data_IF_153466725321
#
_entry.id   IF_153466725321
#
_cell.length_a   1.000
_cell.length_b   1.000
_cell.length_c   1.000
_cell.angle_alpha   90.00
_cell.angle_beta   90.00
_cell.angle_gamma   90.00
#
_symmetry.space_group_name_H-M   'P 1'
#
loop_
_entity.id
_entity.type
_entity.pdbx_description
1 polymer ?
#
# COMPACT_ATOMS: atom_id res chain seq x y z
N UNK A 1 18.32 6.78 -61.43
CA UNK A 1 19.27 7.79 -61.89
C UNK A 1 19.65 7.78 -60.37
N UNK A 2 21.20 7.53 -60.89
CA UNK A 2 22.31 8.37 -59.91
C UNK A 2 22.39 7.90 -58.28
N UNK A 3 23.91 7.62 -58.06
CA UNK A 3 24.74 7.14 -58.89
C UNK A 3 26.02 7.32 -57.45
N UNK A 4 26.56 6.12 -57.46
CA UNK A 4 27.45 5.65 -56.02
C UNK A 4 28.70 5.85 -56.92
N UNK A 5 29.70 6.59 -55.84
CA UNK A 5 31.43 6.81 -56.52
C UNK A 5 31.62 5.87 -54.78
N UNK A 6 33.11 5.23 -55.64
CA UNK A 6 33.58 3.80 -55.65
C UNK A 6 35.11 3.98 -53.87
N UNK A 7 35.31 2.44 -54.07
CA UNK A 7 36.34 1.91 -53.24
C UNK A 7 37.44 2.45 -53.68
N UNK A 8 38.51 3.27 -52.59
CA UNK A 8 40.13 2.89 -52.54
C UNK A 8 40.77 2.14 -51.89
N UNK A 9 41.37 1.25 -52.47
CA UNK A 9 42.31 -0.08 -51.63
C UNK A 9 43.16 1.31 -51.29
N UNK A 10 44.12 0.86 -50.50
CA UNK A 10 45.60 1.43 -50.03
C UNK A 10 46.17 -0.12 -49.69
N UNK A 11 47.33 -0.32 -50.43
CA UNK A 11 48.10 -1.47 -49.60
C UNK A 11 49.29 -1.47 -48.98
N UNK A 12 49.55 -2.47 -47.80
CA UNK A 12 50.86 -2.34 -46.88
C UNK A 12 52.06 -1.82 -47.43
N UNK A 13 52.68 -1.17 -46.61
CA UNK A 13 54.47 -0.26 -46.43
C UNK A 13 55.27 -1.25 -45.66
N UNK A 14 56.08 -2.20 -45.89
CA UNK A 14 56.81 -3.39 -45.04
C UNK A 14 58.08 -2.24 -45.00
N UNK A 15 58.55 -1.83 -43.79
CA UNK A 15 60.19 -1.55 -43.22
C UNK A 15 60.48 -2.54 -42.40
N UNK A 16 61.73 -2.77 -42.75
CA UNK A 16 62.45 -3.53 -42.07
C UNK A 16 63.07 -3.43 -40.57
N UNK A 17 63.75 -4.72 -40.25
CA UNK A 17 64.03 -5.07 -39.25
C UNK A 17 65.49 -3.89 -38.45
N UNK A 18 65.35 -3.64 -37.55
CA UNK A 18 66.78 -2.67 -37.25
C UNK A 18 67.31 -3.68 -35.84
N UNK A 19 68.13 -4.66 -35.51
CA UNK A 19 68.40 -5.31 -34.19
C UNK A 19 69.63 -4.43 -33.82
N UNK A 20 69.11 -3.86 -32.52
CA UNK A 20 69.70 -3.43 -31.49
C UNK A 20 70.15 -4.53 -30.60
N UNK A 21 70.80 -5.10 -30.09
CA UNK A 21 71.48 -5.93 -29.29
C UNK A 21 71.58 -4.85 -27.88
N UNK A 22 70.60 -4.84 -26.72
CA UNK A 22 71.09 -4.26 -25.25
C UNK A 22 70.83 -5.26 -24.06
N UNK A 23 72.26 -5.07 -23.45
CA UNK A 23 72.41 -6.06 -22.33
C UNK A 23 71.17 -6.58 -21.16
N UNK A 24 70.97 -7.65 -20.49
CA UNK A 24 70.62 -8.37 -19.46
C UNK A 24 71.10 -7.32 -18.47
N UNK A 25 70.46 -6.29 -17.60
CA UNK A 25 70.76 -6.04 -16.31
C UNK A 25 68.69 -6.61 -15.71
N UNK A 26 68.92 -8.14 -14.81
CA UNK A 26 68.12 -8.50 -14.18
C UNK A 26 67.74 -7.14 -13.09
N UNK A 27 66.29 -6.96 -12.80
CA UNK A 27 65.85 -6.26 -12.01
C UNK A 27 65.24 -6.96 -10.98
N UNK A 28 65.84 -6.78 -9.72
CA UNK A 28 65.13 -7.08 -8.77
C UNK A 28 64.18 -7.15 -7.98
N UNK A 29 63.09 -8.17 -8.29
CA UNK A 29 61.42 -7.33 -8.39
C UNK A 29 61.66 -7.93 -6.71
N UNK A 30 61.16 -7.09 -6.00
CA UNK A 30 61.25 -6.25 -4.66
C UNK A 30 59.26 -7.19 -4.63
N UNK A 31 58.95 -8.33 -4.02
CA UNK A 31 58.23 -8.71 -3.82
C UNK A 31 57.45 -7.79 -2.73
N UNK A 32 56.80 -7.31 -3.14
CA UNK A 32 55.25 -6.34 -2.57
C UNK A 32 54.27 -7.45 -1.80
N UNK A 33 54.78 -7.38 -0.43
CA UNK A 33 53.55 -8.29 0.28
C UNK A 33 52.39 -7.35 0.25
N UNK A 34 51.69 -8.21 -0.25
CA UNK A 34 50.09 -8.30 -0.32
C UNK A 34 49.63 -7.66 0.68
N UNK A 35 49.21 -6.65 1.45
CA UNK A 35 48.46 -6.30 2.68
C UNK A 35 47.18 -7.25 2.25
N UNK A 36 46.25 -8.02 3.66
CA UNK A 36 45.62 -8.57 3.00
C UNK A 36 43.94 -7.28 2.64
N UNK A 37 42.99 -7.23 1.36
CA UNK A 37 41.86 -6.09 1.12
C UNK A 37 41.87 -6.15 2.71
N UNK A 38 41.58 -5.01 3.12
CA UNK A 38 40.36 -4.69 4.34
C UNK A 38 38.97 -5.11 4.12
N UNK A 39 38.12 -5.47 4.57
CA UNK A 39 37.29 -6.25 4.07
C UNK A 39 36.29 -5.34 3.37
N UNK A 40 35.19 -5.39 2.87
CA UNK A 40 34.47 -4.63 2.34
C UNK A 40 33.62 -3.83 3.14
N UNK A 41 33.72 -2.23 3.22
CA UNK A 41 32.71 -2.16 4.75
C UNK A 41 31.64 -1.83 4.47
N UNK A 42 30.82 -2.86 5.49
CA UNK A 42 29.73 -3.30 5.37
C UNK A 42 28.93 -2.15 5.02
N UNK A 43 27.79 -2.19 4.25
CA UNK A 43 26.96 -1.34 4.10
C UNK A 43 26.00 -1.31 5.28
N UNK A 44 25.74 0.32 6.05
CA UNK A 44 25.15 0.27 7.19
C UNK A 44 23.86 0.10 6.98
N UNK A 45 22.99 -1.42 8.24
CA UNK A 45 21.14 -1.59 7.82
C UNK A 45 20.77 -0.40 7.74
N UNK A 46 19.72 -0.93 7.08
CA UNK A 46 18.43 0.92 6.98
C UNK A 46 18.17 0.65 8.10
N UNK A 47 17.58 1.68 8.20
CA UNK A 47 16.81 2.46 10.07
C UNK A 47 15.06 0.98 9.26
N UNK A 48 14.66 1.30 8.21
CA UNK A 48 13.71 0.27 8.33
C UNK A 48 13.26 -0.33 6.60
N UNK A 49 12.08 -1.67 6.33
CA UNK A 49 11.47 -1.41 5.64
C UNK A 49 10.00 -0.66 5.45
N UNK A 50 9.70 -0.15 4.44
CA UNK A 50 8.70 0.63 4.64
C UNK A 50 6.89 -0.50 4.22
N UNK A 51 6.40 -1.13 4.93
CA UNK A 51 5.51 -1.97 4.51
C UNK A 51 4.20 -1.23 4.29
N UNK A 52 4.20 0.31 3.56
CA UNK A 52 3.18 0.79 3.55
C UNK A 52 2.93 2.20 3.40
N UNK A 53 3.62 2.02 1.38
CA UNK A 53 3.72 3.69 1.29
C UNK A 53 2.97 3.74 -0.49
N UNK A 54 2.05 4.67 -0.82
CA UNK A 54 1.49 5.47 -1.58
C UNK A 54 1.84 6.21 -2.21
N UNK A 55 2.16 5.76 -3.68
CA UNK A 55 2.98 6.47 -4.54
C UNK A 55 1.87 7.90 -4.99
N UNK A 56 0.95 7.76 -4.89
CA UNK A 56 0.14 8.55 -5.70
C UNK A 56 -1.34 8.61 -4.56
N UNK A 57 -2.05 10.24 -4.85
CA UNK A 57 -3.37 10.43 -3.76
C UNK A 57 -4.13 10.25 -4.27
N UNK A 58 -5.52 11.09 -3.87
CA UNK A 58 -6.43 10.96 -4.62
C UNK A 58 -7.35 11.37 -5.44
N UNK A 59 -6.45 11.98 -6.48
CA UNK A 59 -6.21 12.25 -7.83
C UNK A 59 -4.98 11.64 -9.05
N UNK A 60 -4.69 10.75 -8.01
CA UNK A 60 -3.21 10.26 -8.82
C UNK A 60 -2.28 10.75 -9.29
N UNK A 61 -1.84 12.01 -8.35
CA UNK A 61 -1.00 12.78 -8.55
C UNK A 61 0.02 11.85 -7.51
N UNK A 62 1.03 12.29 -7.43
CA UNK A 62 2.11 11.72 -6.78
C UNK A 62 3.76 11.98 -7.61
N UNK A 63 4.99 11.04 -7.01
CA UNK A 63 5.85 11.02 -7.11
C UNK A 63 6.52 10.06 -8.24
N UNK A 64 7.36 10.11 -8.54
CA UNK A 64 7.91 9.16 -9.21
C UNK A 64 8.74 8.02 -8.62
N UNK A 65 8.73 6.85 -9.24
CA UNK A 65 9.95 5.63 -8.48
C UNK A 65 11.49 6.48 -8.07
N UNK A 66 12.31 7.11 -9.12
CA UNK A 66 13.33 7.63 -9.04
C UNK A 66 13.56 8.54 -8.41
N UNK A 67 11.95 9.52 -7.65
CA UNK A 67 12.22 10.19 -6.58
C UNK A 67 12.02 9.73 -5.43
N UNK A 68 11.21 8.67 -5.14
CA UNK A 68 10.92 7.82 -4.11
C UNK A 68 12.65 7.23 -3.88
N UNK A 69 13.02 6.93 -4.86
CA UNK A 69 14.66 6.46 -4.30
C UNK A 69 15.59 7.06 -4.45
N UNK A 70 15.50 8.37 -4.16
CA UNK A 70 16.01 9.66 -3.66
C UNK A 70 15.87 9.79 -2.59
N UNK A 71 14.30 9.92 -1.95
CA UNK A 71 13.87 10.16 -0.79
C UNK A 71 14.31 8.90 0.05
N UNK A 72 14.10 7.64 -0.44
CA UNK A 72 14.41 6.39 0.61
C UNK A 72 16.16 6.48 0.85
N UNK A 73 16.78 6.82 -0.29
CA UNK A 73 18.57 6.88 -0.09
C UNK A 73 19.46 5.58 0.50
N UNK A 74 19.91 5.52 1.66
CA UNK A 74 20.66 4.30 2.57
C UNK A 74 19.39 4.35 3.71
N UNK A 75 19.08 4.47 4.04
CA UNK A 75 17.89 5.13 5.69
C UNK A 75 16.61 4.13 4.96
N UNK A 76 15.89 3.88 4.34
CA UNK A 76 14.84 2.90 3.88
C UNK A 76 15.15 1.72 3.26
N UNK A 77 15.03 0.35 3.23
CA UNK A 77 15.70 -0.19 2.50
C UNK A 77 15.25 -1.01 1.29
N UNK A 78 13.61 -1.34 1.68
CA UNK A 78 12.72 -1.82 0.52
C UNK A 78 11.45 -0.97 1.15
N UNK A 79 10.77 -0.76 -0.37
CA UNK A 79 9.20 -0.15 0.33
C UNK A 79 8.29 -0.95 -0.62
N UNK A 80 6.99 -1.74 0.20
CA UNK A 80 5.63 -1.88 -0.60
C UNK A 80 5.25 -0.36 -1.30
N UNK A 81 4.37 -0.90 -2.64
CA UNK A 81 4.28 0.29 -4.06
C UNK A 81 3.14 0.35 -3.95
N UNK A 82 2.28 1.19 -3.94
CA UNK A 82 1.00 1.20 -4.41
C UNK A 82 0.68 2.80 -4.82
N UNK A 83 -0.70 2.49 -5.42
CA UNK A 83 -1.00 4.03 -5.42
C UNK A 83 -2.46 4.06 -4.46
N UNK A 84 -3.50 4.91 -4.60
CA UNK A 84 -5.14 5.19 -3.89
C UNK A 84 -5.95 4.40 -5.13
N UNK A 85 -6.42 3.24 -4.54
CA UNK A 85 -7.20 2.71 -5.41
C UNK A 85 -8.50 3.45 -5.92
N UNK A 86 -8.88 4.76 -4.78
CA UNK A 86 -10.01 5.61 -4.92
C UNK A 86 -9.89 7.64 -5.89
N UNK A 87 -10.26 6.81 -6.32
CA UNK A 87 -10.14 8.70 -7.49
C UNK A 87 -11.70 9.67 -6.57
N UNK A 88 -10.78 11.32 -5.84
CA UNK A 88 -12.31 11.64 -5.65
C UNK A 88 -12.59 12.51 -6.68
N UNK A 89 -13.96 12.61 -7.12
CA UNK A 89 -14.53 12.93 -8.32
C UNK A 89 -14.42 14.99 -8.19
N UNK A 90 -14.07 15.30 -9.30
CA UNK A 90 -14.03 16.99 -9.16
C UNK A 90 -15.41 17.15 -9.53
N UNK A 91 -16.32 17.92 -8.39
CA UNK A 91 -17.59 18.36 -9.24
C UNK A 91 -17.27 19.54 -8.69
N UNK A 92 -17.40 20.48 -10.07
CA UNK A 92 -17.57 21.80 -10.29
C UNK A 92 -18.61 22.83 -9.26
N UNK A 93 -19.47 21.97 -8.84
CA UNK A 93 -20.69 22.67 -8.49
C UNK A 93 -20.51 22.57 -7.44
N UNK A 94 -19.55 21.60 -6.78
CA UNK A 94 -18.91 21.35 -4.90
C UNK A 94 -17.61 22.00 -4.50
N UNK A 95 -17.00 22.07 -5.72
CA UNK A 95 -15.36 22.31 -5.71
C UNK A 95 -15.21 23.79 -6.30
N UNK A 96 -16.17 24.12 -7.52
CA UNK A 96 -15.55 24.81 -8.48
C UNK A 96 -14.20 24.95 -9.14
N UNK A 97 -13.45 26.04 -8.97
CA UNK A 97 -12.20 25.37 -10.17
C UNK A 97 -10.83 25.14 -9.32
N UNK A 98 -11.48 24.97 -8.18
CA UNK A 98 -10.05 23.94 -6.96
C UNK A 98 -10.34 22.73 -7.04
N UNK A 99 -9.69 21.96 -7.51
CA UNK A 99 -9.55 20.38 -7.52
C UNK A 99 -8.93 20.02 -6.21
N UNK A 100 -10.00 19.35 -5.85
CA UNK A 100 -9.53 18.23 -4.68
C UNK A 100 -8.57 17.22 -5.12
N UNK A 101 -7.44 17.35 -3.53
CA UNK A 101 -6.15 16.29 -4.17
C UNK A 101 -6.38 15.52 -2.80
N UNK A 102 -7.36 15.28 -1.91
CA UNK A 102 -6.92 14.65 -0.75
C UNK A 102 -8.58 14.56 0.05
N UNK A 103 -9.18 13.46 0.45
CA UNK A 103 -10.52 13.17 1.02
C UNK A 103 -11.23 14.23 1.78
N UNK A 104 -10.13 15.09 2.70
CA UNK A 104 -10.72 15.69 3.75
C UNK A 104 -10.95 17.30 2.98
N UNK A 105 -10.59 17.48 1.64
CA UNK A 105 -10.81 18.62 1.04
C UNK A 105 -12.47 19.08 0.17
N UNK A 106 -13.05 17.86 -0.16
CA UNK A 106 -14.16 18.11 -0.57
C UNK A 106 -14.99 17.08 0.15
N UNK A 107 -16.81 17.39 0.09
CA UNK A 107 -17.40 15.98 -0.10
C UNK A 107 -18.01 15.15 -1.06
N UNK A 108 -17.28 15.82 -2.33
CA UNK A 108 -17.58 14.65 -3.74
C UNK A 108 -17.10 13.27 -3.33
N UNK A 109 -18.30 12.59 -3.89
CA UNK A 109 -18.03 11.37 -4.30
C UNK A 109 -16.66 11.05 -5.11
N UNK A 110 -16.28 9.63 -4.73
CA UNK A 110 -15.04 8.70 -4.48
C UNK A 110 -15.48 7.43 -5.63
N UNK A 111 -14.73 6.87 -6.11
CA UNK A 111 -14.70 6.04 -7.12
C UNK A 111 -13.61 5.09 -7.59
N UNK A 112 -13.86 3.93 -7.88
CA UNK A 112 -12.02 2.42 -7.79
C UNK A 112 -11.99 3.14 -8.81
N UNK A 113 -10.41 3.20 -9.14
CA UNK A 113 -9.73 3.79 -10.17
C UNK A 113 -8.53 2.51 -10.22
N UNK A 114 -9.16 1.51 -11.72
CA UNK A 114 -8.39 0.54 -11.91
C UNK A 114 -6.93 0.95 -12.57
N UNK A 115 -6.93 2.08 -13.19
CA UNK A 115 -5.79 2.19 -13.85
C UNK A 115 -4.49 2.23 -13.26
N UNK A 116 -4.70 3.14 -11.93
CA UNK A 116 -3.79 3.03 -10.91
C UNK A 116 -2.48 2.28 -10.73
N UNK A 117 -3.24 0.37 -11.26
CA UNK A 117 -1.94 -0.27 -11.67
C UNK A 117 -1.14 -0.57 -12.32
N UNK A 118 -1.99 0.07 -13.47
CA UNK A 118 -0.82 0.00 -14.36
C UNK A 118 0.05 1.06 -14.80
N UNK A 119 0.02 2.41 -13.83
CA UNK A 119 0.95 3.82 -13.65
C UNK A 119 1.81 3.04 -12.94
N UNK A 120 1.88 2.28 -11.55
CA UNK A 120 2.44 1.86 -10.99
C UNK A 120 3.84 1.11 -11.41
N UNK A 121 2.90 -0.52 -12.24
CA UNK A 121 3.49 -1.21 -13.25
C UNK A 121 4.71 -0.33 -14.42
N UNK A 122 3.90 0.70 -14.80
CA UNK A 122 4.81 1.13 -15.79
C UNK A 122 6.09 2.30 -15.30
N UNK A 123 5.83 2.22 -13.84
CA UNK A 123 7.30 2.99 -13.10
C UNK A 123 8.28 2.46 -12.83
N UNK A 124 7.40 1.18 -12.48
CA UNK A 124 8.20 -0.21 -11.98
C UNK A 124 9.37 -0.94 -12.61
N UNK A 125 8.68 -0.95 -13.93
CA UNK A 125 9.61 -1.25 -15.04
C UNK A 125 10.14 -0.81 -15.60
N UNK A 126 10.26 0.52 -15.45
CA UNK A 126 11.44 1.81 -15.81
C UNK A 126 13.09 1.31 -15.24
N UNK A 127 12.36 0.71 -14.18
CA UNK A 127 14.28 0.94 -13.17
C UNK A 127 15.00 0.09 -13.71
N UNK A 128 16.15 0.24 -13.18
CA UNK A 128 16.85 -0.91 -13.13
C UNK A 128 16.48 -1.94 -12.14
N UNK A 129 17.62 -3.45 -12.85
CA UNK A 129 16.69 -4.32 -12.11
C UNK A 129 17.32 -4.26 -10.72
N UNK A 130 18.48 -3.70 -10.10
CA UNK A 130 18.75 -3.47 -8.93
C UNK A 130 18.03 -2.32 -7.90
N UNK A 131 17.57 -1.27 -8.79
CA UNK A 131 16.31 -0.04 -8.45
C UNK A 131 15.31 -0.96 -8.08
N UNK A 132 14.81 -1.90 -8.78
CA UNK A 132 13.36 -2.85 -8.84
C UNK A 132 13.45 -4.04 -7.58
N UNK A 133 14.61 -3.75 -7.31
CA UNK A 133 15.01 -4.64 -5.54
C UNK A 133 14.26 -3.65 -4.68
N UNK A 134 14.24 -2.41 -4.53
CA UNK A 134 14.01 -1.87 -3.66
C UNK A 134 12.49 -1.61 -3.49
N UNK A 135 11.78 -2.27 -4.44
CA UNK A 135 10.41 -1.97 -4.03
C UNK A 135 9.43 -3.47 -4.71
N UNK A 136 8.20 -3.65 -3.84
CA UNK A 136 7.55 -4.61 -3.88
C UNK A 136 5.91 -3.55 -4.16
N UNK A 137 6.11 -3.96 -5.44
CA UNK A 137 4.54 -3.73 -5.82
C UNK A 137 2.70 -4.18 -5.41
N UNK A 138 1.98 -3.61 -5.08
CA UNK A 138 0.57 -4.13 -4.84
C UNK A 138 -0.17 -3.53 -5.45
N UNK A 139 -1.16 -4.92 -6.05
CA UNK A 139 -2.66 -4.23 -6.76
C UNK A 139 -3.33 -3.21 -5.76
N UNK A 140 -4.42 -2.36 -6.13
CA UNK A 140 -5.37 -1.87 -5.42
C UNK A 140 -6.42 -1.31 -6.40
N UNK A 141 -6.21 -1.47 -7.58
CA UNK A 141 -6.84 -1.00 -8.60
C UNK A 141 -8.58 -1.54 -8.95
N UNK A 142 -9.03 -2.38 -7.90
CA UNK A 142 -10.13 -3.35 -7.80
C UNK A 142 -11.12 -2.29 -6.54
N UNK A 143 -12.13 -3.25 -7.25
CA UNK A 143 -13.29 -2.87 -6.40
C UNK A 143 -14.00 -3.98 -5.30
N UNK A 144 -13.90 -4.05 -3.86
CA UNK A 144 -13.78 -4.81 -3.36
C UNK A 144 -15.16 -5.31 -2.83
N UNK A 145 -16.28 -4.50 -3.81
CA UNK A 145 -17.87 -4.91 -3.41
C UNK A 145 -17.75 -5.64 -4.85
N UNK A 146 -17.00 -5.93 -5.88
CA UNK A 146 -17.35 -6.28 -6.78
C UNK A 146 -16.83 -7.75 -7.40
N UNK A 147 -18.00 -9.38 -7.54
CA UNK A 147 -17.72 -10.28 -7.55
C UNK A 147 -16.41 -11.12 -8.25
N UNK A 148 -16.29 -9.74 -9.40
CA UNK A 148 -14.98 -9.63 -10.52
C UNK A 148 -13.59 -9.19 -9.76
N UNK A 149 -13.98 -8.64 -8.55
CA UNK A 149 -12.50 -8.34 -8.02
C UNK A 149 -11.34 -9.28 -8.68
N UNK A 150 -11.54 -10.53 -7.88
CA UNK A 150 -10.03 -11.49 -8.04
C UNK A 150 -9.87 -11.70 -9.63
N UNK A 151 -10.61 -11.32 -10.55
CA UNK A 151 -10.72 -11.59 -12.20
C UNK A 151 -10.04 -10.49 -12.29
N UNK A 152 -10.05 -9.16 -11.62
CA UNK A 152 -9.75 -7.77 -12.12
C UNK A 152 -8.23 -8.35 -11.83
N UNK A 153 -7.71 -8.50 -10.62
CA UNK A 153 -6.04 -8.97 -10.13
C UNK A 153 -5.89 -9.89 -10.89
N UNK A 154 -6.49 -10.84 -10.99
CA UNK A 154 -5.73 -11.88 -12.40
C UNK A 154 -5.12 -11.53 -13.50
N UNK A 155 -6.34 -10.46 -14.35
CA UNK A 155 -5.46 -9.81 -15.43
C UNK A 155 -4.42 -9.12 -15.15
N UNK A 156 -4.34 -8.33 -13.96
CA UNK A 156 -3.51 -7.49 -13.69
C UNK A 156 -2.14 -8.58 -13.41
N UNK A 157 -2.17 -9.20 -12.98
CA UNK A 157 -1.04 -10.50 -12.68
C UNK A 157 -0.62 -10.75 -13.77
N UNK A 158 -1.49 -11.21 -15.16
CA UNK A 158 -0.87 -11.72 -16.35
C UNK A 158 -0.72 -10.71 -17.49
N UNK A 159 -1.31 -9.45 -17.27
CA UNK A 159 -0.97 -8.44 -18.00
C UNK A 159 0.63 -7.69 -17.62
N UNK A 160 1.22 -7.89 -16.43
CA UNK A 160 2.28 -7.16 -15.82
C UNK A 160 3.28 -8.51 -14.94
N UNK A 161 3.22 -9.49 -15.81
CA UNK A 161 4.35 -10.61 -14.64
C UNK A 161 5.38 -9.58 -14.36
N UNK A 162 5.96 -10.24 -13.72
CA UNK A 162 7.21 -10.27 -12.37
C UNK A 162 6.85 -8.53 -11.56
N UNK A 163 5.74 -7.99 -11.65
CA UNK A 163 5.54 -6.71 -10.83
C UNK A 163 5.27 -7.29 -9.75
N UNK A 164 4.01 -7.67 -9.25
CA UNK A 164 3.04 -7.30 -8.14
C UNK A 164 3.55 -8.49 -7.62
N UNK A 165 3.66 -8.25 -5.80
CA UNK A 165 3.89 -9.58 -5.05
C UNK A 165 2.10 -9.50 -3.97
N UNK A 166 1.60 -9.08 -3.97
CA UNK A 166 0.30 -8.65 -3.30
C UNK A 166 -0.81 -7.43 -3.42
N UNK A 167 -1.77 -7.51 -2.59
CA UNK A 167 -3.32 -6.83 -3.19
C UNK A 167 -3.12 -5.91 -1.81
N UNK A 168 -3.73 -4.63 -1.95
CA UNK A 168 -3.90 -3.57 -1.27
C UNK A 168 -2.55 -2.49 -1.45
N UNK A 169 -3.38 -1.29 -0.36
CA UNK A 169 -4.02 -1.36 0.87
C UNK A 169 -5.78 -1.29 -0.18
N UNK A 170 -6.25 -2.11 0.02
CA UNK A 170 -8.01 -1.38 -0.14
C UNK A 170 -8.73 -1.13 1.66
N UNK A 171 -9.63 -0.55 0.97
CA UNK A 171 -10.24 -0.51 2.75
C UNK A 171 -11.85 -0.51 2.63
N UNK A 172 -12.13 -1.27 3.67
CA UNK A 172 -13.61 -1.37 4.29
C UNK A 172 -13.59 -0.64 5.72
N UNK A 173 -14.57 -0.37 5.26
CA UNK A 173 -15.05 0.79 6.91
C UNK A 173 -13.77 1.98 7.17
N UNK A 174 -13.61 2.84 6.20
CA UNK A 174 -12.50 3.81 6.42
C UNK A 174 -13.40 5.23 7.09
N UNK A 175 -12.96 5.80 7.76
CA UNK A 175 -13.16 7.14 8.26
C UNK A 175 -13.64 8.01 7.14
N UNK A 176 -15.08 8.90 7.16
CA UNK A 176 -14.76 10.08 6.13
C UNK A 176 -14.76 9.36 4.57
N UNK A 177 -13.98 8.15 4.09
CA UNK A 177 -13.95 7.82 2.96
C UNK A 177 -15.17 6.65 3.15
N UNK A 178 -15.17 5.77 3.31
CA UNK A 178 -16.52 4.76 3.30
C UNK A 178 -18.02 5.25 2.66
N UNK A 179 -18.18 6.44 3.53
CA UNK A 179 -19.32 7.52 3.06
C UNK A 179 -19.26 7.59 2.13
N UNK A 180 -18.07 8.79 1.17
CA UNK A 180 -18.30 9.01 -0.20
C UNK A 180 -18.09 7.92 -1.07
N UNK A 181 -17.61 6.59 -1.30
CA UNK A 181 -17.47 5.44 -2.22
C UNK A 181 -18.97 5.52 -3.10
N UNK A 182 -19.26 6.08 -4.45
CA UNK A 182 -19.87 6.03 -5.43
C UNK A 182 -20.46 4.50 -5.29
N UNK A 183 -21.68 4.42 -4.83
CA UNK A 183 -22.39 2.74 -4.99
C UNK A 183 -22.32 2.47 -3.34
N UNK A 184 -21.83 1.03 -3.63
CA UNK A 184 -22.12 0.73 -2.57
C UNK A 184 -20.82 0.43 -1.55
N UNK A 185 -20.45 0.86 -0.23
CA UNK A 185 -18.94 0.67 0.26
C UNK A 185 -18.85 -0.70 0.69
N UNK A 186 -17.49 -1.05 0.66
CA UNK A 186 -17.07 -2.37 0.79
C UNK A 186 -17.70 -2.66 2.52
N UNK A 187 -18.03 -3.82 2.85
CA UNK A 187 -18.27 -5.06 4.46
C UNK A 187 -17.46 -5.87 4.59
N UNK A 188 -17.22 -6.25 5.43
CA UNK A 188 -16.40 -7.36 5.46
C UNK A 188 -16.95 -8.56 5.50
N UNK A 189 -18.57 -8.74 5.55
CA UNK A 189 -19.43 -9.89 5.11
C UNK A 189 -19.51 -9.65 3.59
N UNK A 190 -19.04 -8.85 2.76
CA UNK A 190 -19.04 -9.14 1.48
C UNK A 190 -18.99 -9.98 0.82
N UNK A 191 -19.55 -11.01 0.26
CA UNK A 191 -19.20 -12.49 -0.68
C UNK A 191 -17.72 -11.45 -1.29
N UNK A 192 -17.89 -10.41 -2.15
CA UNK A 192 -16.53 -10.51 -3.11
C UNK A 192 -15.50 -10.42 -2.20
N UNK A 193 -15.33 -10.21 -0.84
CA UNK A 193 -14.20 -10.31 -0.14
C UNK A 193 -13.44 -11.71 0.26
N UNK A 194 -14.78 -12.23 0.15
CA UNK A 194 -13.94 -13.75 0.41
C UNK A 194 -13.43 -14.73 -0.83
N UNK A 195 -14.22 -14.13 -1.73
CA UNK A 195 -13.40 -14.85 -2.92
C UNK A 195 -12.19 -14.46 -3.44
N UNK A 196 -11.88 -13.04 -3.47
CA UNK A 196 -10.75 -12.00 -3.51
C UNK A 196 -9.57 -12.60 -2.51
N UNK A 197 -9.77 -12.71 -1.34
CA UNK A 197 -8.77 -13.46 -0.61
C UNK A 197 -8.50 -14.85 -0.59
N UNK A 198 -9.82 -15.65 -1.12
CA UNK A 198 -9.73 -17.50 -1.44
C UNK A 198 -8.70 -16.97 -2.66
N UNK A 199 -8.53 -16.37 -3.66
CA UNK A 199 -7.73 -16.16 -4.79
C UNK A 199 -6.45 -15.68 -4.46
N UNK A 200 -6.30 -14.44 -3.55
CA UNK A 200 -5.09 -14.30 -2.88
C UNK A 200 -4.31 -15.65 -2.05
N UNK A 201 -5.11 -16.54 -1.84
CA UNK A 201 -4.37 -17.68 -1.25
C UNK A 201 -4.07 -18.41 -2.17
N UNK A 202 -4.21 -19.06 -2.90
CA UNK A 202 -4.45 -19.35 -3.92
C UNK A 202 -3.19 -19.25 -4.64
N UNK A 203 -2.62 -17.93 -4.90
CA UNK A 203 -1.65 -17.39 -5.90
C UNK A 203 -0.92 -17.16 -4.60
N UNK A 204 -0.77 -17.00 -3.55
CA UNK A 204 0.02 -16.55 -1.91
C UNK A 204 0.32 -15.17 -2.27
N UNK A 205 -0.26 -13.87 -2.77
CA UNK A 205 -0.63 -13.02 -2.56
C UNK A 205 -0.40 -12.23 -1.33
N UNK A 206 0.39 -11.68 -0.58
CA UNK A 206 0.07 -10.79 0.76
C UNK A 206 -0.75 -9.90 0.29
N UNK A 207 -1.28 -9.56 1.56
CA UNK A 207 -2.75 -8.89 1.64
C UNK A 207 -2.75 -7.79 3.01
N UNK A 208 -2.84 -6.34 2.55
CA UNK A 208 -2.81 -5.18 2.90
C UNK A 208 -4.79 -4.94 3.35
N UNK A 209 -4.96 -4.80 4.28
CA UNK A 209 -6.34 -4.83 4.64
C UNK A 209 -6.35 -4.07 5.75
N UNK A 210 -7.09 -2.78 5.14
CA UNK A 210 -7.37 -1.31 6.00
C UNK A 210 -9.05 -1.85 6.33
N UNK A 211 -9.45 -1.60 7.88
CA UNK A 211 -10.66 -1.62 8.34
C UNK A 211 -10.42 -1.23 9.51
N UNK A 212 -11.32 0.39 9.50
CA UNK A 212 -11.34 0.83 10.91
C UNK A 212 -11.63 -0.22 12.18
N UNK A 213 -11.26 -0.29 13.00
CA UNK A 213 -12.07 -1.45 14.21
C UNK A 213 -13.50 -1.19 14.74
N UNK A 214 -13.33 0.13 14.45
CA UNK A 214 -14.92 0.77 15.36
C UNK A 214 -15.54 1.87 14.41
N UNK A 215 -16.57 2.15 15.07
CA UNK A 215 -17.48 3.55 14.00
C UNK A 215 -16.57 4.44 15.00
N UNK A 216 -16.69 5.26 14.15
CA UNK A 216 -15.96 7.04 14.25
C UNK A 216 -16.75 7.38 15.77
N UNK A 217 -15.78 7.66 16.69
CA UNK A 217 -16.38 8.20 17.80
C UNK A 217 -17.24 7.32 18.68
N UNK A 218 -17.05 6.26 18.34
CA UNK A 218 -17.50 5.03 19.36
C UNK A 218 -17.01 5.13 21.10
N UNK A 219 -17.91 4.70 21.84
CA UNK A 219 -17.38 4.57 23.21
C UNK A 219 -17.23 3.53 23.85
N UNK A 220 -18.06 2.58 23.14
CA UNK A 220 -17.67 0.87 23.69
C UNK A 220 -16.88 0.68 23.74
N UNK A 221 -16.42 -0.38 24.74
CA UNK A 221 -14.85 -1.10 24.69
C UNK A 221 -14.69 -2.30 24.25
N UNK A 222 -15.55 -2.68 23.14
CA UNK A 222 -16.04 -3.66 22.14
C UNK A 222 -16.30 -2.95 21.21
N UNK A 223 -15.17 -3.04 20.20
CA UNK A 223 -15.14 -2.59 18.73
C UNK A 223 -16.08 -3.41 17.71
N UNK A 224 -16.90 -2.53 16.90
CA UNK A 224 -17.90 -2.69 16.21
C UNK A 224 -17.65 -3.69 15.31
N UNK A 225 -16.51 -3.92 14.61
CA UNK A 225 -16.03 -4.52 13.83
C UNK A 225 -15.16 -5.71 13.99
N UNK A 226 -14.71 -6.00 15.10
CA UNK A 226 -13.71 -7.28 15.44
C UNK A 226 -14.61 -8.47 15.65
N UNK A 227 -15.38 -8.80 16.00
CA UNK A 227 -16.09 -9.92 15.74
C UNK A 227 -15.88 -10.35 14.21
N UNK A 228 -16.19 -9.26 12.52
CA UNK A 228 -16.90 -10.02 11.93
C UNK A 228 -15.23 -10.34 11.03
N UNK A 229 -14.47 -9.40 11.64
CA UNK A 229 -13.02 -9.14 11.27
C UNK A 229 -12.54 -10.61 11.38
N UNK A 230 -12.37 -11.20 13.18
CA UNK A 230 -12.02 -12.73 13.53
C UNK A 230 -12.78 -13.53 12.52
N UNK A 231 -14.01 -13.65 12.02
CA UNK A 231 -14.74 -14.31 11.37
C UNK A 231 -13.70 -14.59 9.54
N UNK A 232 -13.64 -13.12 9.50
CA UNK A 232 -13.30 -13.06 8.15
C UNK A 232 -11.66 -13.94 8.40
N UNK A 233 -10.63 -13.55 8.75
CA UNK A 233 -9.72 -14.11 9.44
C UNK A 233 -9.23 -15.54 9.47
N UNK A 234 -10.63 -15.91 10.28
CA UNK A 234 -10.19 -17.62 10.22
C UNK A 234 -10.71 -18.19 9.21
N UNK A 235 -11.10 -17.56 8.31
CA UNK A 235 -12.27 -18.49 7.23
C UNK A 235 -11.32 -18.20 6.23
N UNK A 236 -9.74 -17.81 6.30
CA UNK A 236 -8.55 -17.29 5.25
C UNK A 236 -7.35 -17.81 5.60
N UNK A 237 -7.00 -18.73 6.25
CA UNK A 237 -5.79 -19.75 7.45
C UNK A 237 -4.49 -19.28 5.95
N UNK A 238 -4.64 -19.48 5.17
CA UNK A 238 -3.58 -19.42 3.76
C UNK A 238 -3.35 -18.45 3.60
N UNK A 239 -3.76 -17.11 3.59
CA UNK A 239 -3.83 -16.26 3.31
C UNK A 239 -2.95 -14.71 4.40
N UNK A 240 -1.36 -14.83 4.16
CA UNK A 240 -1.29 -13.92 5.24
C UNK A 240 -1.71 -12.43 4.70
N UNK A 241 -2.09 -12.03 6.20
CA UNK A 241 -3.11 -10.72 5.72
C UNK A 241 -2.43 -9.60 7.04
N UNK A 242 -2.10 -8.42 6.41
CA UNK A 242 -1.47 -6.90 7.27
C UNK A 242 -2.41 -6.59 7.27
N UNK A 243 -3.48 -6.34 8.71
CA UNK A 243 -4.28 -5.37 8.94
C UNK A 243 -3.49 -3.88 9.23
N UNK A 244 -3.78 -3.19 8.14
CA UNK A 244 -3.19 -1.96 8.06
C UNK A 244 -3.42 -1.10 9.54
N UNK A 245 -2.91 -0.41 9.95
CA UNK A 245 -2.78 0.43 11.25
C UNK A 245 -3.79 0.08 13.01
N UNK A 246 -3.15 -1.23 12.61
CA UNK A 246 -3.58 -2.16 13.95
C UNK A 246 -5.51 -1.76 13.93
N UNK A 247 -6.38 -1.47 12.48
CA UNK A 247 -7.23 -1.27 12.84
C UNK A 247 -7.61 0.59 13.51
N UNK A 248 -6.67 1.61 13.85
CA UNK A 248 -6.93 2.72 14.10
C UNK A 248 -6.87 3.77 12.71
N UNK A 249 -7.67 4.69 13.07
CA UNK A 249 -7.52 5.72 11.84
C UNK A 249 -7.13 6.95 12.70
N UNK A 250 -7.90 7.91 11.37
CA UNK A 250 -7.19 9.47 12.26
C UNK A 250 -8.24 9.73 13.14
N UNK A 251 -9.36 9.53 13.21
CA UNK A 251 -10.64 9.50 13.93
C UNK A 251 -10.89 8.00 15.02
N UNK A 252 -11.06 7.49 14.83
CA UNK A 252 -10.49 6.09 15.29
C UNK A 252 -9.83 5.44 16.19
N UNK A 253 -9.91 6.02 17.05
CA UNK A 253 -8.75 5.73 18.44
C UNK A 253 -9.08 4.20 18.59
N UNK A 254 -8.06 4.14 20.04
CA UNK A 254 -8.00 2.68 20.46
C UNK A 254 -8.96 2.71 21.51
N UNK A 255 -9.92 1.17 21.79
CA UNK A 255 -10.47 1.18 22.85
C UNK A 255 -9.64 1.25 24.20
N UNK A 256 -10.19 1.00 25.34
CA UNK A 256 -9.37 1.01 26.65
C UNK A 256 -8.73 -0.55 26.46
N UNK A 257 -9.18 -1.71 26.00
CA UNK A 257 -9.10 -2.77 25.71
C UNK A 257 -8.10 -3.01 24.63
N UNK A 258 -7.56 -2.00 23.65
CA UNK A 258 -7.45 -2.05 22.58
C UNK A 258 -5.97 -2.70 22.12
N UNK A 259 -5.19 -3.09 23.44
CA UNK A 259 -3.35 -3.77 23.44
C UNK A 259 -3.98 -4.95 23.73
N UNK A 260 -5.19 -5.11 24.91
CA UNK A 260 -5.50 -6.44 25.19
C UNK A 260 -5.88 -6.96 23.99
N UNK A 261 -6.81 -7.00 23.21
CA UNK A 261 -7.25 -7.37 21.75
C UNK A 261 -6.38 -7.69 21.13
N UNK A 262 -5.07 -6.70 20.94
CA UNK A 262 -4.27 -7.54 20.13
C UNK A 262 -2.97 -8.32 20.67
N UNK A 263 -3.28 -8.20 21.74
CA UNK A 263 -2.34 -9.84 22.63
C UNK A 263 -3.35 -11.25 22.26
N UNK A 264 -4.65 -11.20 22.29
CA UNK A 264 -5.24 -12.10 22.17
C UNK A 264 -5.41 -12.70 20.74
N UNK A 265 -5.17 -11.56 19.89
CA UNK A 265 -5.26 -11.68 18.56
C UNK A 265 -3.90 -12.91 18.11
N UNK A 266 -2.94 -11.95 18.72
CA UNK A 266 -1.37 -12.56 18.38
C UNK A 266 -1.06 -13.91 19.20
N UNK A 267 -1.93 -14.18 20.60
CA UNK A 267 -1.84 -15.27 21.19
C UNK A 267 -2.65 -16.28 20.87
N UNK A 268 -3.37 -16.28 20.11
CA UNK A 268 -4.06 -17.27 19.15
C UNK A 268 -3.69 -17.69 17.81
N UNK A 269 -3.00 -19.36 18.26
CA UNK A 269 -2.39 -19.60 17.38
C UNK A 269 -3.16 -20.02 15.45
N UNK A 270 -4.66 -19.96 15.63
CA UNK A 270 -5.27 -20.16 14.44
C UNK A 270 -5.64 -19.27 13.42
N UNK A 271 -4.98 -17.70 14.08
CA UNK A 271 -4.54 -16.21 13.51
C UNK A 271 -3.33 -15.98 13.32
N UNK A 272 -2.09 -17.04 13.18
CA UNK A 272 -0.79 -16.98 13.13
C UNK A 272 -0.55 -16.23 11.72
N UNK A 273 -0.96 -16.37 10.69
CA UNK A 273 -1.71 -15.68 9.50
C UNK A 273 -1.78 -14.21 9.21
N UNK A 274 -2.12 -13.71 10.53
CA UNK A 274 -2.43 -12.23 10.71
C UNK A 274 -1.18 -11.53 11.28
N UNK A 275 -0.80 -10.17 10.63
CA UNK A 275 -0.09 -9.31 11.05
C UNK A 275 -0.61 -8.18 10.98
N UNK A 276 -0.10 -7.08 11.84
CA UNK A 276 -0.37 -5.92 12.44
C UNK A 276 0.94 -4.84 11.68
N UNK A 277 0.23 -3.82 10.85
CA UNK A 277 1.27 -2.75 10.36
C UNK A 277 1.28 -1.30 11.96
N UNK A 278 2.06 -0.83 11.99
CA UNK A 278 1.76 0.54 12.64
C UNK A 278 2.25 1.79 12.31
N UNK A 279 1.75 1.83 10.91
CA UNK A 279 2.02 2.91 10.38
C UNK A 279 0.92 3.92 10.57
N UNK A 280 1.78 4.89 9.43
CA UNK A 280 0.79 6.01 10.12
C UNK A 280 1.25 7.38 11.00
N UNK A 281 1.40 8.28 10.52
CA UNK A 281 1.87 9.16 11.77
C UNK A 281 0.50 9.65 12.66
N UNK A 282 -1.06 9.30 11.89
CA UNK A 282 -1.73 9.93 13.29
C UNK A 282 -1.94 8.26 13.83
N UNK A 283 -1.83 7.63 13.58
CA UNK A 283 -1.71 6.28 14.50
C UNK A 283 -0.41 6.53 15.61
N UNK A 284 0.63 6.91 14.93
CA UNK A 284 1.77 7.35 15.87
C UNK A 284 1.30 7.88 17.43
N UNK A 285 0.14 8.81 16.92
CA UNK A 285 -0.30 9.90 18.19
C UNK A 285 -0.95 8.84 19.27
N UNK A 286 -1.75 7.77 18.97
CA UNK A 286 -2.07 6.67 19.76
C UNK A 286 -1.51 5.71 20.19
N UNK A 287 -0.57 5.38 19.91
CA UNK A 287 0.41 4.45 20.08
C UNK A 287 1.97 5.23 21.40
N UNK A 288 1.87 6.42 21.06
CA UNK A 288 2.95 6.83 21.82
C UNK A 288 2.53 8.35 22.74
N UNK A 289 1.10 8.18 22.70
CA UNK A 289 0.34 9.41 23.41
C UNK A 289 1.05 9.86 25.01
N UNK A 290 1.48 8.40 25.83
CA UNK A 290 2.07 8.59 26.73
C UNK A 290 2.45 7.94 27.47
N UNK A 291 3.27 7.72 28.42
CA UNK A 291 4.49 6.56 29.05
C UNK A 291 3.46 5.44 29.18
N UNK A 292 2.39 5.07 29.75
CA UNK A 292 1.52 4.11 29.71
C UNK A 292 1.51 3.55 28.69
N UNK A 293 0.79 4.63 27.90
CA UNK A 293 0.53 3.61 26.67
C UNK A 293 1.64 3.23 25.87
N UNK A 294 2.50 3.56 25.56
CA UNK A 294 3.70 3.17 24.97
C UNK A 294 4.69 1.76 25.34
N UNK A 295 4.45 2.10 27.03
CA UNK A 295 5.06 0.59 27.47
C UNK A 295 3.77 -0.81 27.12
N UNK A 296 2.35 -0.29 27.13
CA UNK A 296 1.72 -1.20 27.19
C UNK A 296 1.96 -1.69 25.73
N UNK A 297 2.13 -0.80 24.58
CA UNK A 297 2.29 -1.33 23.32
C UNK A 297 3.97 -2.23 22.76
N UNK A 298 4.87 -1.51 23.64
CA UNK A 298 5.86 -2.17 23.70
C UNK A 298 5.59 -3.52 24.17
N UNK A 299 5.23 -3.73 25.19
CA UNK A 299 5.10 -5.50 25.93
C UNK A 299 4.30 -6.34 24.71
N UNK A 300 3.43 -6.02 24.23
CA UNK A 300 2.98 -6.88 23.43
C UNK A 300 3.73 -7.18 22.10
N UNK A 301 4.13 -5.98 21.38
CA UNK A 301 5.45 -6.44 20.70
C UNK A 301 6.29 -6.95 21.05
N UNK A 302 7.08 -6.56 22.16
CA UNK A 302 8.31 -7.60 22.58
C UNK A 302 7.66 -8.85 22.92
N UNK A 303 6.30 -9.35 23.21
CA UNK A 303 5.91 -10.71 23.08
C UNK A 303 5.87 -11.46 21.81
N UNK A 304 5.44 -10.72 21.02
CA UNK A 304 5.43 -11.23 19.67
C UNK A 304 5.64 -10.64 18.36
N UNK A 305 7.30 -10.46 18.69
CA UNK A 305 7.78 -9.57 18.13
C UNK A 305 7.57 -9.72 16.43
N UNK A 306 7.48 -11.06 15.66
CA UNK A 306 7.22 -12.17 14.68
C UNK A 306 5.87 -11.49 14.08
N UNK A 307 4.87 -10.44 14.42
CA UNK A 307 3.57 -10.47 14.24
C UNK A 307 3.20 -8.96 14.01
N UNK A 308 3.88 -7.85 13.89
CA UNK A 308 3.99 -6.71 14.01
C UNK A 308 5.01 -6.22 12.46
N UNK A 309 4.64 -5.23 11.62
CA UNK A 309 5.57 -4.07 10.64
C UNK A 309 5.29 -2.81 10.71
N UNK A 310 6.06 -2.23 10.49
CA UNK A 310 6.48 -1.14 10.53
C UNK A 310 6.11 -0.03 8.94
N UNK A 311 5.48 0.62 8.40
CA UNK A 311 5.56 1.29 7.59
C UNK A 311 5.27 2.64 7.90
N UNK A 312 5.24 3.61 6.47
CA UNK A 312 4.87 5.14 6.97
C UNK A 312 3.51 5.70 6.75
N UNK A 313 2.89 5.31 5.82
CA UNK A 313 1.48 5.44 5.24
C UNK A 313 1.87 7.03 4.38
N UNK A 314 3.01 7.10 3.98
CA UNK A 314 3.38 8.41 3.37
C UNK A 314 2.50 8.60 2.22
N UNK A 315 2.07 9.50 2.11
CA UNK A 315 1.34 9.89 0.60
C UNK A 315 2.46 10.55 -0.14
N UNK A 316 3.22 10.26 -1.10
CA UNK A 316 4.04 11.43 -2.14
C UNK A 316 4.47 12.62 -1.43
N UNK A 317 5.51 12.02 -0.42
CA UNK A 317 6.19 12.91 0.40
C UNK A 317 7.61 13.94 -0.40
N UNK A 318 7.41 15.00 0.04
CA UNK A 318 8.04 16.24 -0.72
C UNK A 318 9.69 16.21 -0.65
N UNK A 319 9.67 15.32 1.18
CA UNK A 319 11.15 15.45 1.05
C UNK A 319 12.13 14.34 1.97
N UNK A 320 13.28 13.87 2.13
CA UNK A 320 13.12 13.09 3.17
C UNK A 320 12.98 13.18 4.45
N UNK A 321 13.28 14.39 4.92
CA UNK A 321 12.68 14.43 6.34
C UNK A 321 11.17 14.16 6.70
N UNK A 322 10.56 14.78 5.61
CA UNK A 322 8.76 14.75 5.70
C UNK A 322 8.55 13.22 5.27
N UNK A 323 9.01 12.43 4.82
CA UNK A 323 9.24 10.84 4.52
C UNK A 323 9.89 9.92 5.95
N UNK A 324 10.77 10.49 6.19
CA UNK A 324 11.19 9.89 7.58
C UNK A 324 10.33 10.22 8.87
N UNK A 325 9.38 11.24 8.81
CA UNK A 325 9.12 11.65 10.47
C UNK A 325 8.02 10.67 10.95
N UNK A 326 7.20 10.29 10.27
CA UNK A 326 6.71 8.77 10.96
C UNK A 326 7.79 7.89 11.65
N UNK A 327 8.76 7.24 11.40
CA UNK A 327 9.83 7.12 11.80
C UNK A 327 10.40 7.52 13.29
N UNK A 328 10.65 8.72 12.52
CA UNK A 328 10.66 9.77 14.45
C UNK A 328 9.70 9.78 14.81
N UNK A 329 8.70 10.01 14.86
CA UNK A 329 7.38 10.30 15.86
C UNK A 329 7.42 9.02 16.64
N UNK A 330 7.59 7.72 16.02
CA UNK A 330 8.07 5.98 16.71
C UNK A 330 9.02 5.99 17.87
N UNK A 331 9.94 7.12 18.21
CA UNK A 331 11.14 7.22 18.99
C UNK A 331 10.72 6.66 20.42
N UNK A 332 9.69 6.91 20.80
CA UNK A 332 9.81 6.82 22.59
C UNK A 332 9.28 4.77 22.42
N UNK A 333 8.67 4.31 21.21
CA UNK A 333 8.47 3.04 21.28
C UNK A 333 9.46 2.27 20.47
N UNK A 334 10.57 2.68 19.88
CA UNK A 334 11.65 2.45 19.74
C UNK A 334 12.51 1.89 20.87
N UNK A 335 12.94 2.78 21.79
CA UNK A 335 13.52 2.82 22.92
C UNK A 335 13.27 2.00 23.72
N UNK A 336 12.00 1.02 23.90
CA UNK A 336 11.22 0.21 24.83
C UNK A 336 11.04 -1.15 24.21
N UNK A 337 11.30 -1.18 22.91
CA UNK A 337 11.45 -2.35 22.03
C UNK A 337 13.21 -3.25 22.50
N UNK A 338 13.18 -4.58 22.92
CA UNK A 338 14.33 -5.43 22.21
C UNK A 338 15.25 -5.28 21.07
N UNK A 339 16.27 -5.08 21.22
CA UNK A 339 16.45 -5.33 19.67
C UNK A 339 16.35 -5.88 18.92
N UNK A 340 15.88 -7.22 18.95
CA UNK A 340 14.95 -8.37 18.85
C UNK A 340 14.02 -7.81 17.97
N UNK A 341 13.46 -7.81 18.55
CA UNK A 341 11.70 -6.79 18.28
C UNK A 341 11.88 -6.33 17.56
N UNK A 342 12.51 -4.74 18.13
CA UNK A 342 13.06 -3.81 17.57
C UNK A 342 13.00 -3.93 15.52
N UNK A 343 14.42 -4.64 15.81
CA UNK A 343 14.54 -5.94 14.49
C UNK A 343 13.41 -6.15 13.54
N UNK A 344 13.16 -7.00 14.11
CA UNK A 344 12.03 -7.67 13.34
C UNK A 344 11.43 -6.96 12.84
N UNK A 345 10.31 -5.97 13.83
CA UNK A 345 9.32 -5.00 13.51
C UNK A 345 9.94 -4.65 12.05
N UNK A 346 11.18 -4.27 12.44
CA UNK A 346 11.59 -2.35 11.06
C UNK A 346 12.28 -3.31 10.04
N UNK A 347 12.13 -4.29 9.51
CA UNK A 347 13.07 -4.97 9.20
C UNK A 347 12.52 -6.52 8.69
N UNK A 348 13.19 -7.47 9.35
CA UNK A 348 12.96 -8.86 9.26
C UNK A 348 11.52 -9.18 9.00
N UNK A 349 10.61 -9.15 9.43
CA UNK A 349 9.04 -9.52 8.86
C UNK A 349 8.80 -9.04 7.72
N UNK A 350 8.90 -7.59 7.17
CA UNK A 350 9.03 -7.26 5.91
C UNK A 350 9.61 -8.24 5.00
N UNK A 351 10.97 -8.80 5.25
CA UNK A 351 12.13 -9.53 4.47
C UNK A 351 11.04 -10.90 4.27
N UNK A 352 10.86 -11.55 5.25
CA UNK A 352 10.30 -12.42 5.61
C UNK A 352 8.99 -12.72 4.83
N UNK A 353 7.59 -12.00 5.09
CA UNK A 353 6.71 -11.63 4.28
C UNK A 353 6.58 -11.44 2.55
N UNK A 354 7.54 -10.85 2.24
CA UNK A 354 7.42 -10.24 1.03
C UNK A 354 7.85 -11.31 0.05
N UNK A 355 9.50 -11.60 0.95
CA UNK A 355 10.33 -12.68 -0.30
C UNK A 355 9.20 -13.66 -0.45
N UNK A 356 8.19 -14.28 1.13
CA UNK A 356 8.09 -15.72 0.43
C UNK A 356 6.80 -15.52 -0.38
N UNK A 357 6.08 -13.90 -0.49
CA UNK A 357 4.83 -13.92 -1.00
C UNK A 357 5.34 -13.58 -2.65
N UNK A 358 6.84 -13.07 -2.99
CA UNK A 358 6.85 -12.68 -4.02
C UNK A 358 7.70 -14.61 -4.57
N UNK A 359 8.34 -15.28 -4.20
CA UNK A 359 8.23 -16.05 -4.24
C UNK A 359 7.42 -17.42 -4.94
N UNK A 360 5.90 -17.74 -4.13
CA UNK A 360 4.69 -18.19 -4.44
C UNK A 360 3.86 -17.36 -5.89
N UNK A 361 3.89 -16.07 -6.12
CA UNK A 361 3.24 -15.10 -7.56
C UNK A 361 4.17 -15.49 -8.31
N UNK A 362 5.65 -15.71 -8.47
CA UNK A 362 6.46 -15.83 -9.53
C UNK A 362 5.95 -17.47 -10.18
N UNK A 363 5.88 -18.22 -9.07
CA UNK A 363 5.68 -19.56 -9.27
C UNK A 363 4.59 -19.89 -9.82
N UNK A 364 2.96 -19.19 -9.30
CA UNK A 364 2.20 -18.57 -9.67
C UNK A 364 1.41 -18.57 -11.28
N UNK A 365 2.72 -17.38 -11.09
CA UNK A 365 2.67 -16.38 -12.79
C UNK A 365 3.46 -17.72 -13.88
N UNK A 366 4.15 -18.33 -13.39
CA UNK A 366 5.13 -19.12 -14.84
C UNK A 366 4.33 -20.35 -14.99
N UNK A 367 3.32 -20.72 -14.37
CA UNK A 367 2.17 -21.90 -14.38
C UNK A 367 0.86 -21.55 -15.23
N UNK A 368 0.59 -20.01 -14.98
CA UNK A 368 -0.28 -19.77 -15.62
C UNK A 368 0.01 -18.91 -16.58
N UNK A 369 1.09 -17.97 -17.24
CA UNK A 369 1.29 -17.48 -18.67
C UNK A 369 2.06 -18.66 -19.28
N UNK A 370 2.26 -19.99 -19.00
CA UNK A 370 2.12 -20.74 -20.38
C UNK A 370 1.46 -21.10 -21.13
N UNK A 371 -0.18 -21.26 -20.19
CA UNK A 371 -1.72 -21.67 -20.87
C UNK A 371 -1.98 -20.58 -21.61
N UNK A 372 -1.45 -19.48 -21.65
CA UNK A 372 -1.93 -18.39 -22.85
C UNK A 372 -0.94 -17.99 -23.69
N UNK A 373 0.12 -18.83 -24.31
CA UNK A 373 0.85 -18.70 -25.45
C UNK A 373 0.00 -18.15 -26.69
N UNK A 374 -0.74 -18.73 -27.09
CA UNK A 374 -1.89 -18.53 -28.77
C UNK A 374 -2.96 -17.89 -28.82
N UNK A 375 -3.07 -17.19 -27.69
CA UNK A 375 -4.82 -16.49 -27.85
C UNK A 375 -4.47 -15.26 -27.09
N UNK A 376 -5.63 -14.16 -27.70
CA UNK A 376 -6.58 -13.26 -26.71
C UNK A 376 -6.75 -13.67 -25.54
N UNK A 377 -6.19 -12.78 -24.09
CA UNK A 377 -6.66 -13.05 -22.69
C UNK A 377 -8.43 -13.66 -22.60
N UNK A 378 -8.32 -14.79 -22.85
CA UNK A 378 -9.92 -15.63 -22.68
C UNK A 378 -9.68 -15.73 -21.12
N UNK A 379 -10.50 -14.78 -20.51
CA UNK A 379 -10.74 -15.52 -19.29
C UNK A 379 -12.12 -16.33 -19.20
N UNK A 380 -11.81 -17.82 -18.67
CA UNK A 380 -12.53 -18.81 -19.19
C UNK A 380 -13.76 -18.65 -18.11
N UNK A 381 -14.68 -18.05 -18.81
CA UNK A 381 -16.02 -17.89 -18.12
C UNK A 381 -16.04 -19.60 -16.90
N UNK A 382 -16.81 -19.24 -15.91
CA UNK A 382 -16.42 -20.77 -15.32
C UNK A 382 -17.59 -21.64 -16.26
N UNK A 383 -17.83 -22.53 -16.67
CA UNK A 383 -18.93 -23.59 -17.23
C UNK A 383 -20.14 -23.21 -16.47
N UNK A 384 -21.08 -22.44 -17.34
CA UNK A 384 -22.43 -22.47 -16.71
C UNK A 384 -22.57 -23.68 -15.29
N UNK A 385 -22.67 -23.55 -14.31
CA UNK A 385 -23.05 -24.46 -13.14
C UNK A 385 -24.20 -24.90 -13.74
N UNK A 386 -24.84 -26.14 -13.63
CA UNK A 386 -26.41 -26.80 -14.36
C UNK A 386 -26.94 -26.01 -13.04
N UNK A 387 -28.33 -24.84 -13.31
CA UNK A 387 -28.99 -24.03 -12.57
C UNK A 387 -29.27 -24.86 -11.00
N UNK A 388 -28.54 -24.76 -10.26
CA UNK A 388 -29.18 -25.29 -9.24
C UNK A 388 -30.48 -24.73 -8.77
N UNK A 389 -31.63 -25.28 -9.15
CA UNK A 389 -33.16 -25.13 -8.70
C UNK A 389 -33.25 -24.68 -7.49
N UNK A 390 -33.19 -23.28 -7.96
CA UNK A 390 -33.62 -21.84 -7.04
C UNK A 390 -34.35 -22.74 -5.76
N UNK A 391 -34.38 -23.31 -4.76
CA UNK A 391 -34.91 -23.23 -3.73
C UNK A 391 -35.26 -21.35 -3.48
N UNK A 392 -37.08 -21.65 -3.80
CA UNK A 392 -37.77 -20.63 -4.16
C UNK A 392 -37.31 -20.05 -2.58
N UNK A 393 -36.78 -18.80 -2.45
CA UNK A 393 -36.48 -17.82 -1.04
C UNK A 393 -37.88 -17.10 -1.38
N UNK A 394 -38.70 -17.89 -0.90
CA UNK A 394 -40.31 -16.87 -0.05
C UNK A 394 -39.54 -15.56 0.70
N UNK A 395 -39.27 -14.67 0.60
CA UNK A 395 -38.66 -13.00 1.40
C UNK A 395 -40.37 -13.29 2.13
N UNK A 396 -40.30 -13.01 3.17
CA UNK A 396 -41.65 -12.62 3.54
C UNK A 396 -41.91 -11.19 2.88
N UNK A 397 -43.05 -10.96 3.11
CA UNK A 397 -43.73 -9.75 2.46
C UNK A 397 -43.42 -8.71 3.53
N UNK A 398 -42.63 -7.87 2.72
CA UNK A 398 -42.23 -6.69 3.40
C UNK A 398 -43.25 -5.61 4.53
N UNK A 399 -43.64 -5.64 5.61
CA UNK A 399 -44.83 -4.86 6.26
C UNK A 399 -44.94 -3.49 5.84
N UNK A 400 -45.79 -3.60 5.06
CA UNK A 400 -46.33 -2.06 4.10
C UNK A 400 -46.83 -1.34 5.66
N UNK A 401 -46.27 -0.95 6.46
CA UNK A 401 -46.87 0.46 7.37
C UNK A 401 -47.42 1.65 5.79
N UNK A 402 -48.77 1.68 6.48
CA UNK A 402 -49.35 3.09 5.24
C UNK A 402 -48.51 4.16 6.03
N UNK A 403 -48.67 4.83 5.42
CA UNK A 403 -48.10 6.19 5.36
C UNK A 403 -49.38 7.29 5.32
N UNK A 404 -49.74 7.95 6.52
CA UNK A 404 -50.51 8.86 6.54
C UNK A 404 -49.42 10.02 6.37
N UNK A 405 -50.48 10.17 5.33
CA UNK A 405 -49.63 11.92 5.25
C UNK A 405 -50.36 12.75 5.68
N UNK A 406 -50.01 13.46 6.53
CA UNK A 406 -50.33 14.65 7.01
C UNK A 406 -50.29 15.85 6.16
N UNK A 407 -51.16 16.77 5.99
CA UNK A 407 -51.30 18.13 5.14
C UNK A 407 -50.26 18.55 5.58
N UNK A 408 -49.44 19.35 5.14
CA UNK A 408 -48.17 20.07 5.94
C UNK A 408 -49.26 21.64 5.85
N UNK A 409 -49.55 22.26 6.25
CA UNK A 409 -50.00 23.70 6.04
C UNK A 409 -48.40 24.83 6.05
N UNK A 410 -48.14 25.10 5.16
CA UNK A 410 -47.15 26.06 4.70
C UNK A 410 -47.88 27.32 5.60
N UNK A 411 -46.99 27.51 6.56
CA UNK A 411 -47.25 28.96 7.02
C UNK A 411 -46.83 30.73 6.38
N UNK A 412 -47.14 31.37 5.50
CA UNK A 412 -46.27 32.21 5.25
C UNK A 412 -45.10 32.67 6.03
N UNK A 413 -43.84 33.08 6.15
CA UNK A 413 -42.78 33.26 6.09
C UNK A 413 -42.19 34.56 5.97
N UNK A 414 -42.81 35.82 6.63
CA UNK A 414 -42.58 37.07 6.79
C UNK A 414 -41.02 37.39 6.89
N UNK A 415 -40.64 38.21 5.84
CA UNK A 415 -38.83 37.77 5.54
C UNK A 415 -38.92 39.21 6.10
N UNK A 416 -38.10 39.99 7.15
CA UNK A 416 -37.98 41.18 7.32
C UNK A 416 -36.64 41.53 6.63
N UNK A 417 -36.08 43.35 5.97
CA UNK A 417 -35.15 43.50 5.52
C UNK A 417 -33.85 43.09 6.69
N UNK A 418 -33.19 43.11 6.39
CA UNK A 418 -31.78 42.66 7.42
C UNK A 418 -31.09 44.22 6.66
N UNK A 419 -30.62 45.00 7.15
CA UNK A 419 -29.61 46.08 7.12
C UNK A 419 -28.38 45.75 7.59
N UNK A 420 -27.45 45.68 6.36
CA UNK A 420 -26.15 45.54 6.72
C UNK A 420 -25.32 47.15 6.68
N UNK A 421 -25.28 47.40 7.86
CA UNK A 421 -23.74 48.28 8.04
C UNK A 421 -22.33 47.69 7.66
N UNK A 422 -22.06 49.05 6.68
CA UNK A 422 -20.81 48.60 6.72
C UNK A 422 -19.57 48.58 7.48
N UNK A 423 -18.88 47.72 7.49
CA UNK A 423 -17.66 47.93 8.70
C UNK A 423 -16.29 48.64 8.40
N UNK A 424 -15.36 49.89 8.92
CA UNK A 424 -14.33 50.25 8.56
C UNK A 424 -13.49 49.34 7.47
N UNK A 425 -12.55 49.99 6.72
CA UNK A 425 -11.50 48.92 6.45
C UNK A 425 -10.45 49.53 6.93
N UNK A 426 -10.04 48.39 7.85
CA UNK A 426 -8.33 49.05 8.40
C UNK A 426 -7.22 48.78 7.30
N UNK A 427 -6.70 49.39 6.44
CA UNK A 427 -5.51 49.31 6.00
C UNK A 427 -4.03 48.62 6.62
N UNK A 428 -3.46 47.98 6.33
CA UNK A 428 -1.84 47.78 7.06
C UNK A 428 -1.16 49.10 6.62
N UNK A 429 -0.47 49.44 7.41
CA UNK A 429 0.28 50.07 7.71
C UNK A 429 1.70 49.19 7.54
N UNK A 430 2.53 49.80 7.15
CA UNK A 430 4.09 48.99 6.33
C UNK A 430 5.02 48.89 7.93
N UNK A 431 5.54 48.21 8.44
CA UNK A 431 7.29 48.65 8.59
C UNK A 431 7.83 46.54 8.58
#
# INVERSE_FOLDING_TARGET
MFSTPPLSRCLPRVLPALWLAIGLTTPLFAQATDAPASPPAETPEPLFHDSHFHLTNYVHEGISTRRMLELMGDKVGRATLFGIPLTQKWDYFLNGKRRPGYYLESTSEMYYYSFVDAMIARQYLRLSEADRERFDPFIVGFNPTDMNAKDHVRQVLLTFPGVFVGIGEFSIHKELVTSKIAGHAASVKNPAINELLSFAGEVGLLVILHCDINEMRATGDHPAHIDDLRDLFSRHPDVNIIYAHTGLGRFVGPTRTHVELLDDICGDHALDHVYFDISWDEVAKWIVKDETTVQAWAQVINRYPTRFLFGTDSVAPKSQAAYLKCYEDYQPLWKLLTPAASRAVRLGNYERLVNAARKKVRAWEARNLEDESDGPIVIPFPAKEPARKAAALTLPPAPVSPVTVSPVTVSPVTVSPVTVSPAPLLLPTSR
#
